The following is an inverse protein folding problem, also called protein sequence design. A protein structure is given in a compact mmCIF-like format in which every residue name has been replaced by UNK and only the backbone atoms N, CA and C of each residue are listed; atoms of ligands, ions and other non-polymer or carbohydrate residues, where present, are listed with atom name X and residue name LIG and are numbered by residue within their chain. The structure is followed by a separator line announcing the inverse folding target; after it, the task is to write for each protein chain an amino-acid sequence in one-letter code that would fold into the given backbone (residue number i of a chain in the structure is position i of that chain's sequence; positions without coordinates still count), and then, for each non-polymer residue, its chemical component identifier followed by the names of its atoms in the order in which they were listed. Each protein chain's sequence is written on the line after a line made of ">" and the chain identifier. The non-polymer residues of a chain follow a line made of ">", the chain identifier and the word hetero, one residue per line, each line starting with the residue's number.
data_IF_231882735066
#
_entry.id   IF_231882735066
#
_cell.length_a   1.000
_cell.length_b   1.000
_cell.length_c   1.000
_cell.angle_alpha   90.00
_cell.angle_beta   90.00
_cell.angle_gamma   90.00
#
_symmetry.space_group_name_H-M   'P 1'
#
loop_
_entity.id
_entity.type
_entity.pdbx_description
1 polymer ?
#
# COMPACT_ATOMS: atom_id res chain seq x y z
N UNK A 1 9.17 -5.52 -34.29
CA UNK A 1 10.27 -6.20 -33.76
C UNK A 1 9.15 -7.42 -33.29
N UNK A 2 9.33 -8.98 -33.38
CA UNK A 2 9.24 -9.44 -31.69
C UNK A 2 10.32 -9.52 -30.97
N UNK A 3 9.53 -9.55 -29.88
CA UNK A 3 10.50 -9.97 -28.66
C UNK A 3 9.61 -11.02 -27.61
N UNK A 4 10.89 -11.23 -26.75
CA UNK A 4 10.48 -12.15 -25.52
C UNK A 4 10.21 -11.46 -24.37
N UNK A 5 8.96 -12.14 -23.99
CA UNK A 5 8.43 -11.14 -22.99
C UNK A 5 8.58 -13.01 -21.61
N UNK A 6 9.62 -11.85 -20.56
CA UNK A 6 10.33 -13.19 -19.32
C UNK A 6 9.20 -12.63 -18.33
N UNK A 7 7.98 -13.85 -18.38
CA UNK A 7 7.31 -13.25 -16.60
C UNK A 7 7.78 -14.20 -15.35
N UNK A 8 7.15 -13.41 -14.93
CA UNK A 8 7.50 -13.96 -13.04
C UNK A 8 8.15 -14.99 -12.43
N UNK A 9 6.71 -15.83 -13.05
CA UNK A 9 6.62 -17.37 -12.87
C UNK A 9 7.81 -18.25 -13.78
N UNK A 10 8.88 -17.44 -14.55
CA UNK A 10 9.77 -17.97 -15.37
C UNK A 10 9.09 -18.56 -17.21
N UNK A 11 7.65 -18.07 -16.79
CA UNK A 11 7.38 -18.77 -18.29
C UNK A 11 7.99 -17.41 -19.82
N UNK A 12 8.09 -18.00 -21.07
CA UNK A 12 8.63 -16.78 -21.61
C UNK A 12 7.12 -16.82 -22.76
N UNK A 13 6.30 -15.79 -23.20
CA UNK A 13 5.79 -15.43 -24.46
C UNK A 13 6.73 -14.52 -25.41
N UNK A 14 6.37 -15.17 -26.61
CA UNK A 14 6.81 -14.18 -27.84
C UNK A 14 5.61 -13.32 -28.16
N UNK A 15 5.83 -11.97 -28.34
CA UNK A 15 5.11 -10.75 -28.76
C UNK A 15 5.63 -9.64 -29.13
N UNK A 16 4.62 -8.91 -30.27
CA UNK A 16 4.95 -8.31 -31.27
C UNK A 16 5.07 -6.58 -30.69
N UNK A 17 6.07 -5.98 -30.67
CA UNK A 17 6.38 -4.96 -30.09
C UNK A 17 5.56 -3.76 -31.53
N UNK A 18 4.74 -3.19 -30.93
CA UNK A 18 3.92 -2.23 -31.55
C UNK A 18 4.45 -0.90 -32.22
N UNK A 19 4.52 0.17 -31.36
CA UNK A 19 5.64 1.24 -31.75
C UNK A 19 6.58 1.71 -30.38
N UNK A 20 7.71 2.32 -30.45
CA UNK A 20 8.49 2.81 -29.42
C UNK A 20 8.75 4.19 -29.31
N UNK A 21 8.60 4.91 -27.94
CA UNK A 21 8.80 6.31 -27.74
C UNK A 21 9.79 5.97 -26.77
N UNK A 22 10.69 7.22 -27.21
CA UNK A 22 11.66 8.26 -26.01
C UNK A 22 10.74 9.41 -25.30
N UNK A 23 11.39 9.62 -24.45
CA UNK A 23 11.07 11.30 -23.99
C UNK A 23 12.32 12.40 -24.33
N UNK A 24 11.17 13.48 -24.61
CA UNK A 24 12.18 14.51 -24.97
C UNK A 24 11.18 15.54 -23.82
N UNK A 25 11.78 15.87 -22.81
CA UNK A 25 11.40 16.45 -21.67
C UNK A 25 10.26 15.74 -21.02
N UNK A 26 8.96 16.09 -21.15
CA UNK A 26 7.79 15.66 -20.90
C UNK A 26 7.19 15.31 -22.24
N UNK A 27 7.41 15.46 -23.06
CA UNK A 27 6.38 15.46 -24.31
C UNK A 27 7.05 13.26 -24.80
N UNK A 28 6.23 12.74 -25.34
CA UNK A 28 6.84 11.50 -25.81
C UNK A 28 6.84 11.31 -27.40
N UNK A 29 8.01 11.28 -27.65
CA UNK A 29 8.34 11.26 -29.00
C UNK A 29 8.89 9.70 -29.60
N UNK A 30 8.34 9.48 -30.87
CA UNK A 30 8.33 8.19 -31.42
C UNK A 30 9.74 8.03 -32.10
N UNK A 31 10.14 6.90 -31.87
CA UNK A 31 11.66 6.86 -32.06
C UNK A 31 11.84 5.34 -32.92
N UNK A 32 12.36 4.81 -33.58
CA UNK A 32 13.01 3.69 -34.16
C UNK A 32 14.17 3.02 -33.23
N UNK A 33 14.54 3.24 -32.65
CA UNK A 33 15.75 3.19 -31.50
C UNK A 33 15.86 3.33 -30.31
N UNK A 34 16.39 2.99 -29.61
CA UNK A 34 16.83 3.23 -27.94
C UNK A 34 18.21 2.47 -27.88
N UNK A 35 18.64 3.45 -26.63
CA UNK A 35 20.24 2.72 -26.20
C UNK A 35 20.19 2.35 -25.08
N UNK A 36 21.07 1.37 -24.75
CA UNK A 36 21.35 0.87 -23.19
C UNK A 36 21.34 2.18 -22.46
N UNK A 37 20.49 2.18 -21.15
CA UNK A 37 19.97 3.50 -20.44
C UNK A 37 19.03 4.03 -20.19
N UNK A 38 18.48 4.07 -21.27
CA UNK A 38 17.07 5.08 -22.21
C UNK A 38 15.90 4.53 -21.27
N UNK A 39 15.24 5.35 -20.60
CA UNK A 39 13.86 5.22 -20.33
C UNK A 39 12.83 4.98 -21.92
N UNK A 40 11.94 4.07 -21.78
CA UNK A 40 11.38 4.42 -22.98
C UNK A 40 9.95 3.97 -23.04
N UNK A 41 8.65 4.29 -23.72
CA UNK A 41 7.56 3.85 -23.89
C UNK A 41 7.31 2.71 -25.32
N UNK A 42 6.83 1.54 -24.46
CA UNK A 42 6.16 0.48 -25.62
C UNK A 42 4.88 0.23 -25.87
N UNK A 43 4.48 0.42 -27.02
CA UNK A 43 2.94 -0.11 -27.17
C UNK A 43 3.01 -1.58 -28.00
N UNK A 44 1.64 -2.11 -27.99
CA UNK A 44 1.27 -3.77 -28.28
C UNK A 44 2.13 -4.40 -27.41
N UNK A 45 2.06 -4.44 -26.25
CA UNK A 45 2.16 -5.21 -25.14
C UNK A 45 1.35 -5.48 -24.27
N UNK A 46 0.01 -6.78 -24.61
CA UNK A 46 -0.77 -7.29 -23.79
C UNK A 46 -0.50 -8.42 -22.60
N UNK A 47 -0.90 -7.89 -21.20
CA UNK A 47 -0.61 -8.52 -20.18
C UNK A 47 0.53 -8.96 -19.56
N UNK A 48 1.12 -7.82 -19.72
CA UNK A 48 2.82 -7.52 -19.25
C UNK A 48 2.40 -6.70 -17.51
N UNK A 49 3.52 -7.41 -16.89
CA UNK A 49 3.29 -6.88 -15.59
C UNK A 49 4.06 -5.92 -15.06
N UNK A 50 4.36 -5.26 -13.98
CA UNK A 50 5.21 -4.54 -13.39
C UNK A 50 6.80 -5.43 -13.21
N UNK A 51 7.97 -5.00 -13.28
CA UNK A 51 8.83 -6.22 -13.03
C UNK A 51 9.32 -7.34 -14.08
N UNK A 52 8.31 -7.66 -15.31
CA UNK A 52 8.89 -8.54 -16.02
C UNK A 52 9.37 -8.25 -17.09
N UNK A 53 10.08 -8.58 -17.88
CA UNK A 53 11.40 -8.26 -18.71
C UNK A 53 11.15 -8.38 -19.96
N UNK A 54 11.12 -7.72 -20.98
CA UNK A 54 11.18 -7.70 -22.25
C UNK A 54 12.85 -7.77 -22.61
N UNK A 55 13.13 -9.52 -23.43
CA UNK A 55 14.31 -9.12 -24.06
C UNK A 55 14.18 -9.61 -25.41
N UNK A 56 15.54 -9.94 -26.29
CA UNK A 56 15.69 -10.62 -27.31
C UNK A 56 14.78 -12.39 -27.07
N UNK A 57 14.70 -12.69 -28.41
CA UNK A 57 13.75 -13.52 -28.70
C UNK A 57 14.71 -14.78 -28.84
N UNK A 58 16.02 -14.58 -29.50
CA UNK A 58 16.73 -15.54 -29.80
C UNK A 58 17.95 -16.50 -28.14
N UNK A 59 17.69 -14.97 -27.36
CA UNK A 59 18.56 -15.35 -25.57
C UNK A 59 17.92 -14.45 -25.08
N UNK A 60 16.56 -15.30 -24.52
CA UNK A 60 15.64 -14.44 -23.32
C UNK A 60 16.08 -14.95 -22.16
N UNK A 61 16.93 -13.66 -21.45
CA UNK A 61 17.44 -13.58 -20.13
C UNK A 61 16.36 -12.70 -19.63
N UNK A 62 15.73 -13.07 -18.43
CA UNK A 62 15.18 -12.27 -17.05
C UNK A 62 16.15 -11.70 -16.39
N UNK A 63 15.50 -10.49 -15.99
CA UNK A 63 16.10 -9.87 -15.41
C UNK A 63 15.79 -9.64 -13.39
N UNK A 64 16.63 -10.04 -12.49
CA UNK A 64 15.82 -10.12 -11.41
C UNK A 64 14.81 -8.72 -11.37
N UNK A 65 13.78 -9.49 -10.26
CA UNK A 65 12.93 -8.28 -9.96
C UNK A 65 13.40 -8.20 -8.31
N UNK A 66 13.08 -6.87 -8.15
CA UNK A 66 13.27 -6.75 -6.06
C UNK A 66 11.77 -6.98 -5.99
N UNK A 67 11.60 -7.82 -5.31
CA UNK A 67 10.33 -8.20 -4.57
C UNK A 67 9.51 -6.72 -4.01
N UNK A 68 8.39 -6.96 -4.02
CA UNK A 68 8.12 -5.47 -3.34
C UNK A 68 7.28 -6.22 -2.18
N UNK A 69 7.20 -5.21 -0.94
CA UNK A 69 6.53 -5.68 0.52
C UNK A 69 5.26 -5.93 0.46
N UNK A 70 4.94 -7.45 0.63
CA UNK A 70 3.41 -7.85 0.57
C UNK A 70 2.28 -6.85 1.43
N UNK A 71 1.25 -6.61 1.08
CA UNK A 71 0.19 -5.96 1.80
C UNK A 71 -0.08 -6.35 3.23
N UNK A 72 0.39 -5.65 4.40
CA UNK A 72 -0.26 -5.71 5.96
C UNK A 72 -1.48 -5.22 6.10
N UNK A 73 -1.99 -4.52 5.36
CA UNK A 73 -3.47 -3.86 5.85
C UNK A 73 -4.73 -4.55 4.78
N UNK A 74 -5.95 -4.96 5.01
CA UNK A 74 -7.23 -5.19 4.32
C UNK A 74 -8.35 -4.33 4.68
N UNK A 75 -8.85 -4.18 3.53
CA UNK A 75 -10.08 -3.37 3.76
C UNK A 75 -11.26 -4.48 2.86
N UNK A 76 -12.60 -4.03 3.36
CA UNK A 76 -13.82 -4.32 2.33
C UNK A 76 -14.53 -3.74 1.40
N UNK A 77 -14.45 -3.59 0.36
CA UNK A 77 -15.09 -2.41 -0.23
C UNK A 77 -16.28 -2.92 -1.30
N UNK A 78 -17.62 -2.47 -1.02
CA UNK A 78 -18.61 -2.74 -1.18
C UNK A 78 -19.41 -2.14 -1.69
N UNK A 79 -20.28 -2.42 -2.77
CA UNK A 79 -21.67 -1.62 -3.29
C UNK A 79 -22.51 -0.82 -2.29
N UNK A 80 -22.73 0.69 -2.62
CA UNK A 80 -23.81 1.49 -1.36
C UNK A 80 -24.95 0.92 -1.85
N UNK A 81 -25.38 -0.07 -1.10
CA UNK A 81 -26.95 -0.63 -0.82
C UNK A 81 -27.89 0.31 0.15
N UNK A 82 -27.60 1.19 0.51
CA UNK A 82 -28.27 2.08 1.52
C UNK A 82 -29.29 2.94 0.79
N UNK A 83 -30.48 3.24 1.75
CA UNK A 83 -31.45 4.15 0.36
C UNK A 83 -31.29 5.53 0.53
N UNK A 84 -30.06 6.14 0.09
CA UNK A 84 -29.64 7.02 -0.68
C UNK A 84 -28.38 7.19 -1.65
N UNK A 85 -27.97 5.37 -1.97
CA UNK A 85 -27.35 5.01 -3.14
C UNK A 85 -27.62 5.65 -4.19
N UNK A 86 -26.70 6.18 -5.27
CA UNK A 86 -26.44 6.96 -6.28
C UNK A 86 -27.04 8.31 -5.98
N UNK A 87 -26.50 8.68 -4.85
CA UNK A 87 -27.21 10.24 -5.28
C UNK A 87 -25.61 10.86 -5.30
N UNK A 88 -24.87 10.55 -4.61
CA UNK A 88 -23.32 11.22 -4.78
C UNK A 88 -22.38 10.70 -5.98
N UNK A 89 -22.59 9.51 -6.20
CA UNK A 89 -21.58 8.62 -7.23
C UNK A 89 -22.58 8.02 -8.34
N UNK A 90 -22.16 8.14 -9.47
CA UNK A 90 -22.36 7.42 -11.10
C UNK A 90 -22.17 6.46 -11.16
N UNK A 91 -21.01 5.96 -10.25
CA UNK A 91 -20.44 4.26 -10.65
C UNK A 91 -21.07 3.22 -9.40
N UNK A 92 -22.50 2.34 -8.96
CA UNK A 92 -22.51 2.37 -8.27
C UNK A 92 -23.33 1.19 -8.18
N UNK A 93 -22.53 0.06 -8.75
CA UNK A 93 -22.70 -1.08 -9.28
C UNK A 93 -21.43 -1.91 -9.11
N UNK A 94 -21.74 -3.17 -8.62
CA UNK A 94 -20.77 -4.07 -8.51
C UNK A 94 -19.79 -4.45 -9.85
N UNK A 95 -20.26 -4.27 -10.72
CA UNK A 95 -19.72 -4.65 -12.27
C UNK A 95 -18.52 -3.34 -12.18
N UNK A 96 -18.87 -1.78 -12.11
CA UNK A 96 -18.17 -1.41 -12.18
C UNK A 96 -16.99 -1.06 -11.26
N UNK A 97 -17.46 -1.20 -9.92
CA UNK A 97 -16.05 -1.09 -8.96
C UNK A 97 -15.52 -2.18 -9.20
N UNK A 98 -15.90 -3.85 -9.02
CA UNK A 98 -14.93 -4.62 -10.04
C UNK A 98 -13.92 -4.40 -11.06
N UNK A 99 -14.59 -3.76 -12.15
CA UNK A 99 -13.43 -3.52 -13.15
C UNK A 99 -12.36 -2.13 -12.90
N UNK A 100 -12.88 -1.27 -11.88
CA UNK A 100 -11.81 -0.51 -11.40
C UNK A 100 -11.05 -0.52 -10.36
N UNK A 101 -11.63 -2.00 -9.52
CA UNK A 101 -10.30 -2.37 -8.83
C UNK A 101 -9.21 -3.04 -9.35
N UNK A 102 -9.85 -4.15 -10.58
CA UNK A 102 -9.19 -4.56 -11.31
C UNK A 102 -8.13 -3.99 -11.92
N UNK A 103 -8.42 -3.09 -12.97
CA UNK A 103 -7.72 -1.86 -13.45
C UNK A 103 -6.63 -1.23 -12.67
N UNK A 104 -6.84 -1.39 -11.43
CA UNK A 104 -5.92 -0.53 -10.71
C UNK A 104 -4.37 -1.55 -10.26
N UNK A 105 -4.75 -2.81 -10.07
CA UNK A 105 -3.50 -3.70 -9.94
C UNK A 105 -2.96 -3.52 -10.89
N UNK A 106 -3.04 -2.94 -12.72
CA UNK A 106 -2.07 -2.90 -13.29
C UNK A 106 -1.04 -2.33 -13.44
N UNK A 107 -1.33 -0.95 -12.17
CA UNK A 107 -0.27 0.03 -11.88
C UNK A 107 0.01 -0.21 -10.75
N UNK A 108 -0.37 -0.89 -9.75
CA UNK A 108 -0.23 -0.78 -8.38
C UNK A 108 -0.12 -2.33 -7.75
N UNK A 109 1.54 -2.57 -8.29
CA UNK A 109 1.96 -4.27 -7.66
C UNK A 109 1.64 -4.32 -6.15
N UNK A 110 1.57 -3.28 -5.20
CA UNK A 110 1.32 -3.60 -3.94
C UNK A 110 -0.11 -3.78 -3.73
N UNK A 111 -0.92 -3.47 -4.37
CA UNK A 111 -2.71 -3.87 -4.04
C UNK A 111 -2.60 -5.31 -4.63
N UNK A 112 -3.53 -6.12 -3.42
CA UNK A 112 -4.22 -7.17 -4.01
C UNK A 112 -5.82 -6.85 -3.90
N UNK A 113 -6.66 -8.05 -4.86
CA UNK A 113 -7.69 -7.50 -4.88
C UNK A 113 -8.17 -9.08 -4.88
N UNK A 114 -9.12 -9.49 -4.05
CA UNK A 114 -9.77 -10.73 -3.76
C UNK A 114 -11.52 -10.60 -3.69
N UNK A 115 -12.17 -11.46 -4.87
CA UNK A 115 -13.68 -11.59 -4.54
C UNK A 115 -13.64 -12.36 -3.36
N UNK A 116 -14.86 -11.91 -2.86
CA UNK A 116 -15.71 -12.27 -1.03
C UNK A 116 -16.80 -13.62 -1.70
N UNK A 117 -17.02 -13.99 -0.89
CA UNK A 117 -17.85 -14.70 -1.16
C UNK A 117 -19.41 -14.03 -1.23
N UNK A 118 -19.89 -12.57 -1.26
CA UNK A 118 -20.37 -11.59 -2.28
C UNK A 118 -20.18 -11.49 -3.32
N UNK A 119 -21.12 -11.37 -3.83
CA UNK A 119 -20.84 -10.79 -5.68
C UNK A 119 -20.47 -9.02 -5.33
N UNK A 120 -20.82 -8.49 -4.63
CA UNK A 120 -21.16 -7.01 -4.17
C UNK A 120 -20.32 -6.56 -3.43
N UNK A 121 -19.06 -7.21 -2.91
CA UNK A 121 -18.04 -6.92 -2.14
C UNK A 121 -16.95 -7.61 -2.70
N UNK A 122 -15.66 -6.80 -2.08
CA UNK A 122 -13.91 -7.22 -2.80
C UNK A 122 -13.40 -6.93 -1.30
N UNK A 123 -12.40 -8.07 -1.39
CA UNK A 123 -11.55 -7.61 -0.40
C UNK A 123 -10.03 -7.21 -1.02
N UNK A 124 -10.01 -5.84 -0.42
CA UNK A 124 -8.61 -4.73 -1.07
C UNK A 124 -8.08 -4.99 0.23
N UNK A 125 -6.59 -5.06 -0.10
CA UNK A 125 -5.32 -5.22 0.77
C UNK A 125 -3.94 -4.55 -0.18
N UNK A 126 -3.81 -3.38 1.06
CA UNK A 126 -2.49 -2.17 0.47
C UNK A 126 -1.58 -2.42 1.62
N UNK A 127 -0.39 -1.92 1.64
CA UNK A 127 0.74 -1.62 2.37
C UNK A 127 0.30 -0.86 3.56
N UNK A 128 -0.51 -0.16 3.63
CA UNK A 128 -1.18 0.81 5.27
C UNK A 128 -2.26 1.40 4.98
N UNK A 129 -2.97 2.24 6.04
CA UNK A 129 -4.74 2.72 5.53
C UNK A 129 -4.27 4.03 4.46
N UNK A 130 -2.87 4.50 4.78
CA UNK A 130 -2.76 5.98 3.98
C UNK A 130 -3.38 5.47 2.28
N UNK A 131 -2.12 4.05 2.45
CA UNK A 131 -2.57 3.51 0.46
C UNK A 131 -3.89 3.14 -0.28
N UNK A 132 -4.75 2.74 0.89
CA UNK A 132 -6.02 2.62 0.59
C UNK A 132 -7.13 3.45 0.67
N UNK A 133 -6.75 4.75 1.62
CA UNK A 133 -7.27 5.81 2.08
C UNK A 133 -7.39 6.76 0.64
N UNK A 134 -5.85 6.63 -0.16
CA UNK A 134 -5.83 7.06 -1.43
C UNK A 134 -6.59 6.51 -2.87
N UNK A 135 -6.42 5.45 -2.23
CA UNK A 135 -7.72 4.47 -3.35
C UNK A 135 -8.90 5.31 -3.49
N UNK A 136 -9.55 4.71 -2.23
CA UNK A 136 -10.73 5.47 -1.97
C UNK A 136 -11.34 6.98 -2.66
N UNK A 137 -9.82 7.90 -2.05
CA UNK A 137 -10.47 9.36 -2.17
C UNK A 137 -10.19 9.36 -4.03
N UNK A 138 -9.45 8.95 -4.95
CA UNK A 138 -9.15 8.61 -6.38
C UNK A 138 -10.42 8.29 -7.33
N UNK A 139 -10.99 7.50 -6.27
CA UNK A 139 -12.26 6.78 -7.27
C UNK A 139 -13.44 7.07 -6.59
N UNK A 140 -13.79 8.16 -5.56
CA UNK A 140 -14.56 8.92 -5.10
C UNK A 140 -14.41 10.01 -6.01
N UNK A 141 -13.27 10.79 -6.33
CA UNK A 141 -13.01 11.59 -7.47
C UNK A 141 -13.84 11.45 -8.57
N UNK A 142 -13.13 10.16 -9.24
CA UNK A 142 -13.64 9.28 -10.43
C UNK A 142 -15.60 9.06 -10.17
N UNK A 143 -15.91 9.44 -9.39
CA UNK A 143 -17.42 9.32 -9.21
C UNK A 143 -18.31 7.93 -8.92
N UNK A 144 -16.88 7.16 -7.96
CA UNK A 144 -17.44 6.23 -7.34
C UNK A 144 -17.88 6.27 -6.49
N UNK A 145 -19.31 5.68 -5.94
CA UNK A 145 -20.12 5.43 -4.90
C UNK A 145 -20.14 4.39 -3.83
N UNK A 146 -19.38 4.20 -2.73
CA UNK A 146 -19.02 2.88 -2.09
C UNK A 146 -19.05 2.74 -0.62
N UNK A 147 -19.14 1.86 -0.35
CA UNK A 147 -18.69 1.59 1.20
C UNK A 147 -17.63 0.56 1.44
N UNK A 148 -16.92 1.07 2.90
CA UNK A 148 -15.67 0.65 2.75
C UNK A 148 -15.63 0.05 4.35
N UNK A 149 -15.10 -0.91 5.37
CA UNK A 149 -15.22 -1.44 6.01
C UNK A 149 -13.78 -0.84 7.01
N UNK A 150 -13.89 -0.90 7.94
CA UNK A 150 -12.83 -0.59 9.19
C UNK A 150 -11.53 -1.26 8.38
N UNK A 151 -9.95 -0.65 8.46
CA UNK A 151 -9.14 -1.42 7.77
C UNK A 151 -8.56 -2.55 9.09
N UNK A 152 -7.94 -3.72 8.78
CA UNK A 152 -8.10 -4.48 9.73
C UNK A 152 -6.27 -5.37 9.24
N UNK A 153 -5.61 -5.58 9.90
CA UNK A 153 -3.96 -6.14 9.62
C UNK A 153 -4.35 -7.59 9.17
N UNK A 154 -3.39 -8.09 8.24
CA UNK A 154 -3.57 -9.37 7.41
C UNK A 154 -2.34 -10.17 8.69
N UNK A 155 -3.79 -11.14 9.15
CA UNK A 155 -2.56 -12.11 10.07
C UNK A 155 -1.98 -13.18 9.23
N UNK A 156 -0.68 -13.61 9.41
CA UNK A 156 -0.33 -14.52 9.04
C UNK A 156 -0.31 -16.11 9.88
N UNK A 157 -0.57 -17.12 9.63
CA UNK A 157 0.26 -18.80 10.76
C UNK A 157 2.12 -18.71 10.26
N UNK A 158 2.41 -19.04 10.92
CA UNK A 158 4.22 -18.56 10.63
C UNK A 158 4.28 -20.01 11.71
N UNK A 159 4.45 -21.67 11.50
CA UNK A 159 5.10 -22.62 12.03
C UNK A 159 3.90 -22.63 12.95
N UNK A 160 2.97 -22.50 12.67
CA UNK A 160 1.64 -23.29 13.28
C UNK A 160 1.14 -21.93 14.40
N UNK A 161 1.72 -20.70 14.57
CA UNK A 161 1.56 -19.63 15.42
C UNK A 161 1.16 -18.75 14.54
N UNK A 162 -0.33 -17.89 15.20
CA UNK A 162 -0.45 -16.65 14.45
C UNK A 162 0.40 -15.68 14.70
N UNK A 163 0.73 -14.67 13.54
CA UNK A 163 1.31 -13.91 13.62
C UNK A 163 0.74 -12.52 13.29
N UNK A 164 1.39 -11.55 13.02
CA UNK A 164 1.06 -10.09 13.52
C UNK A 164 1.50 -9.19 12.20
N UNK A 165 1.46 -8.31 11.71
CA UNK A 165 2.51 -7.63 10.96
C UNK A 165 3.21 -6.78 11.94
N UNK A 166 4.29 -6.31 11.96
CA UNK A 166 5.10 -5.37 13.03
C UNK A 166 6.02 -4.54 12.16
N UNK A 167 6.00 -3.08 12.53
CA UNK A 167 6.84 -2.35 12.65
C UNK A 167 7.70 -1.77 13.52
N UNK A 168 8.80 -1.40 12.47
CA UNK A 168 9.59 0.01 13.37
C UNK A 168 9.16 1.39 13.14
N UNK A 169 9.09 1.75 14.54
CA UNK A 169 8.58 3.39 14.31
C UNK A 169 9.10 4.33 14.83
N UNK A 170 9.34 5.18 13.81
CA UNK A 170 10.76 6.86 14.68
C UNK A 170 10.15 7.83 14.62
N UNK A 171 9.66 8.27 15.85
CA UNK A 171 9.07 9.37 16.70
C UNK A 171 10.75 10.50 16.84
N UNK A 172 10.55 11.72 16.39
CA UNK A 172 10.53 12.72 16.66
C UNK A 172 9.55 13.86 17.56
N UNK A 173 10.32 13.94 18.97
CA UNK A 173 9.14 15.22 19.38
C UNK A 173 9.73 16.05 20.36
N UNK A 174 9.20 17.76 20.72
CA UNK A 174 9.97 17.81 21.47
C UNK A 174 9.89 17.40 23.27
N UNK A 175 10.90 17.50 23.90
CA UNK A 175 11.06 16.70 25.56
C UNK A 175 9.43 17.09 26.47
N UNK A 176 8.93 17.96 25.94
CA UNK A 176 7.96 17.98 26.76
C UNK A 176 6.44 17.31 26.65
N UNK A 177 6.71 16.52 25.18
CA UNK A 177 5.55 15.32 24.44
C UNK A 177 6.14 14.05 25.00
N UNK A 178 7.11 13.81 25.19
CA UNK A 178 7.99 12.85 25.38
C UNK A 178 6.73 11.64 26.09
N UNK A 179 6.58 12.29 27.30
CA UNK A 179 6.02 11.09 28.46
C UNK A 179 4.37 10.45 27.56
N UNK A 180 3.71 11.68 27.23
CA UNK A 180 2.16 11.20 26.82
C UNK A 180 2.66 9.71 25.66
N UNK A 181 3.74 10.48 24.49
CA UNK A 181 3.90 9.12 23.62
C UNK A 181 4.13 8.32 23.80
N UNK A 182 5.29 8.22 24.68
CA UNK A 182 5.23 6.55 25.20
C UNK A 182 4.34 6.01 26.06
N UNK A 183 3.63 6.42 26.68
CA UNK A 183 2.19 5.71 27.29
C UNK A 183 1.45 5.17 25.95
N UNK A 184 0.75 6.36 25.35
CA UNK A 184 0.16 6.10 24.36
C UNK A 184 0.53 4.75 23.40
N UNK A 185 2.01 4.87 23.03
CA UNK A 185 2.36 3.84 22.68
C UNK A 185 2.81 2.30 23.30
N UNK A 186 2.81 2.47 24.32
CA UNK A 186 2.64 1.44 25.82
C UNK A 186 1.41 0.93 25.50
N UNK A 187 0.14 1.40 25.75
CA UNK A 187 -1.03 1.03 25.51
C UNK A 187 -1.55 0.53 24.11
N UNK A 188 -0.72 0.55 23.19
CA UNK A 188 -1.03 0.12 21.96
C UNK A 188 0.69 -1.02 21.54
N UNK A 189 0.59 -1.36 22.76
CA UNK A 189 1.54 -2.98 22.26
C UNK A 189 2.97 -2.21 21.45
N UNK A 190 3.47 -1.12 21.88
CA UNK A 190 4.79 -0.58 21.13
C UNK A 190 5.64 -1.06 22.09
N UNK A 191 7.28 -1.24 21.64
CA UNK A 191 8.11 -1.56 22.46
C UNK A 191 9.39 -0.88 22.22
N UNK A 192 9.92 0.32 23.10
CA UNK A 192 10.68 0.79 22.97
C UNK A 192 12.15 0.02 22.66
N UNK A 193 12.52 0.38 21.60
CA UNK A 193 14.02 0.15 21.19
C UNK A 193 15.22 0.77 21.55
N UNK A 194 14.94 2.39 21.34
CA UNK A 194 16.10 3.15 21.63
C UNK A 194 14.93 4.64 21.75
N UNK A 195 15.76 5.38 22.76
CA UNK A 195 15.70 6.91 22.92
C UNK A 195 17.00 7.38 22.86
N UNK A 196 16.90 8.69 22.11
CA UNK A 196 17.86 9.39 21.87
C UNK A 196 17.96 10.88 21.90
N UNK A 197 18.91 12.27 21.81
CA UNK A 197 18.81 13.25 21.40
C UNK A 197 17.91 13.69 19.74
N UNK A 198 17.26 13.78 19.52
CA UNK A 198 17.52 14.07 17.96
C UNK A 198 18.68 14.92 17.57
N UNK A 199 19.11 14.49 16.01
CA UNK A 199 20.50 15.02 15.75
C UNK A 199 20.04 16.02 14.62
N UNK A 200 18.89 15.81 14.03
CA UNK A 200 18.00 16.94 13.45
C UNK A 200 17.33 18.18 13.84
N UNK A 201 17.04 18.18 15.21
CA UNK A 201 16.79 19.29 15.52
C UNK A 201 16.58 19.72 17.43
N UNK A 202 17.62 20.68 17.58
CA UNK A 202 17.84 20.76 19.14
C UNK A 202 16.18 20.83 20.11
N UNK A 203 16.40 20.41 20.99
CA UNK A 203 15.32 19.97 21.87
C UNK A 203 14.51 19.00 21.26
N UNK A 204 14.70 18.63 20.62
CA UNK A 204 13.79 17.48 20.45
C UNK A 204 14.11 15.75 20.56
N UNK A 205 13.67 14.84 21.14
CA UNK A 205 14.22 13.33 21.59
C UNK A 205 13.52 12.58 20.31
N UNK A 206 14.08 11.72 20.22
CA UNK A 206 13.91 10.31 18.93
C UNK A 206 13.70 9.41 19.71
N UNK A 207 12.67 8.94 19.53
CA UNK A 207 11.79 7.39 20.12
C UNK A 207 11.86 6.37 18.77
N UNK A 208 12.54 5.27 19.20
CA UNK A 208 12.42 4.39 18.52
C UNK A 208 11.29 3.33 18.91
N UNK A 209 10.68 2.20 18.14
CA UNK A 209 9.95 1.29 18.71
C UNK A 209 9.62 0.09 17.96
N UNK A 210 9.55 -0.74 18.40
CA UNK A 210 8.97 -2.16 17.71
C UNK A 210 6.99 -2.21 17.87
N UNK A 211 6.27 -1.82 16.54
CA UNK A 211 5.19 -1.53 16.91
C UNK A 211 4.22 -2.53 16.33
N UNK A 212 3.13 -3.98 16.60
CA UNK A 212 2.18 -3.99 15.89
C UNK A 212 1.69 -3.18 15.05
N UNK A 213 1.44 -3.67 13.56
CA UNK A 213 1.03 -2.18 12.75
C UNK A 213 -0.47 -1.94 12.98
N UNK A 214 -0.95 -3.02 13.35
CA UNK A 214 -2.84 -2.22 13.90
C UNK A 214 -2.41 -1.57 15.17
N UNK A 215 -1.51 -1.32 15.84
CA UNK A 215 -1.71 -0.57 16.88
C UNK A 215 -1.57 1.17 16.15
N UNK A 216 -0.76 0.80 14.92
CA UNK A 216 -0.46 2.82 14.10
C UNK A 216 -1.94 2.96 13.72
N UNK A 217 -3.15 1.97 13.83
CA UNK A 217 -4.21 2.34 12.45
C UNK A 217 -4.86 3.29 13.67
N UNK A 218 -5.24 4.59 13.03
CA UNK A 218 -5.87 5.66 13.66
C UNK A 218 -5.09 6.29 14.45
N UNK A 219 -3.82 5.87 15.27
CA UNK A 219 -2.93 6.54 15.93
C UNK A 219 -2.41 8.01 15.75
N UNK A 220 -2.31 8.37 13.80
CA UNK A 220 -1.76 9.37 13.26
C UNK A 220 -2.35 10.84 14.06
N UNK A 221 -3.88 11.13 14.02
CA UNK A 221 -4.99 12.16 14.60
C UNK A 221 -4.39 12.20 15.93
N UNK A 222 -4.39 11.09 16.87
CA UNK A 222 -4.20 11.55 18.27
C UNK A 222 -2.99 11.76 18.94
N UNK A 223 -1.64 11.05 17.71
CA UNK A 223 0.19 11.87 18.09
C UNK A 223 -0.05 13.63 17.50
N UNK A 224 -0.29 14.12 16.21
CA UNK A 224 -0.61 15.16 16.03
C UNK A 224 -1.24 16.40 16.90
N UNK A 225 -2.54 15.35 17.94
CA UNK A 225 -3.05 16.36 18.86
C UNK A 225 -2.39 16.51 19.79
N UNK A 226 -1.39 15.36 20.54
CA UNK A 226 -1.30 15.23 21.84
C UNK A 226 0.45 15.80 21.51
N UNK A 227 1.19 15.95 20.59
CA UNK A 227 2.33 16.89 20.24
C UNK A 227 1.82 18.12 19.52
N UNK A 228 0.61 18.93 19.46
CA UNK A 228 -0.13 19.94 19.10
C UNK A 228 0.60 20.36 17.67
N UNK A 229 0.84 19.33 16.81
CA UNK A 229 1.10 19.43 15.43
C UNK A 229 3.12 19.19 15.19
N UNK A 230 3.58 19.26 16.21
CA UNK A 230 5.18 19.39 16.76
C UNK A 230 5.65 18.17 16.60
N UNK A 231 5.49 16.62 16.35
CA UNK A 231 5.85 15.49 16.12
C UNK A 231 5.93 15.26 14.82
N UNK A 232 6.85 14.64 14.55
CA UNK A 232 7.24 13.45 13.69
C UNK A 232 7.09 12.10 13.57
N UNK A 233 6.52 11.80 12.72
CA UNK A 233 6.48 10.27 12.96
C UNK A 233 6.28 9.32 11.61
N UNK A 234 7.57 8.17 11.49
CA UNK A 234 7.65 7.61 10.26
C UNK A 234 7.35 5.95 10.84
N UNK A 235 6.98 5.39 9.93
CA UNK A 235 7.25 3.94 10.27
C UNK A 235 7.32 2.96 9.06
N UNK A 236 8.21 1.95 9.24
CA UNK A 236 8.52 0.74 8.00
C UNK A 236 8.01 -0.34 8.24
N UNK A 237 7.54 -0.85 7.57
CA UNK A 237 7.35 -2.24 7.85
C UNK A 237 8.04 -3.48 8.13
N UNK A 238 8.40 -4.15 9.45
CA UNK A 238 9.96 -4.93 9.82
C UNK A 238 9.68 -6.61 9.60
N UNK A 239 8.37 -7.13 9.65
CA UNK A 239 8.34 -8.50 9.47
C UNK A 239 6.92 -8.70 10.34
N UNK A 240 6.86 -10.07 10.57
CA UNK A 240 5.63 -10.78 11.06
C UNK A 240 6.59 -11.36 12.10
N UNK A 241 5.15 -10.99 13.70
CA UNK A 241 6.32 -11.55 14.77
C UNK A 241 4.94 -12.49 15.57
N UNK A 242 4.62 -13.16 16.31
CA UNK A 242 3.70 -13.32 16.95
C UNK A 242 2.38 -12.67 17.68
N UNK A 243 1.46 -12.62 17.62
CA UNK A 243 0.12 -11.94 18.35
C UNK A 243 0.68 -11.16 19.33
N UNK A 244 0.67 -10.43 19.86
CA UNK A 244 1.09 -9.64 20.96
C UNK A 244 -0.48 -9.30 21.63
N UNK A 245 -1.25 -9.99 21.55
CA UNK A 245 -2.62 -10.28 22.18
C UNK A 245 -3.56 -9.21 22.26
N UNK A 246 -4.40 -8.72 22.77
CA UNK A 246 -5.77 -7.52 22.22
C UNK A 246 -4.94 -6.48 22.79
N UNK A 247 -5.66 -5.56 22.46
CA UNK A 247 -5.43 -3.97 22.45
C UNK A 247 -6.67 -3.39 23.32
N UNK A 248 -6.91 -2.57 24.20
CA UNK A 248 -7.67 -1.97 24.21
C UNK A 248 -8.70 -0.82 23.36
N UNK A 249 -9.33 -1.56 22.48
CA UNK A 249 -10.02 -0.23 21.68
C UNK A 249 -11.22 0.18 21.79
N UNK A 250 -11.48 1.65 21.72
CA UNK A 250 -12.85 2.12 22.28
C UNK A 250 -13.73 1.60 21.19
N UNK A 251 -14.21 0.23 21.44
CA UNK A 251 -15.83 0.16 20.80
C UNK A 251 -17.31 1.23 20.69
N UNK A 252 -17.40 1.77 21.78
CA UNK A 252 -18.24 3.03 21.40
C UNK A 252 -17.94 4.34 21.58
N UNK A 253 -18.40 5.23 20.70
CA UNK A 253 -18.34 6.67 21.00
C UNK A 253 -18.84 7.69 20.04
N UNK A 254 -19.33 8.94 20.22
CA UNK A 254 -19.32 9.83 19.29
C UNK A 254 -18.32 10.48 18.87
N UNK A 255 -17.67 10.41 17.77
CA UNK A 255 -16.67 11.67 17.31
C UNK A 255 -17.29 12.69 17.39
#
# INVERSE_FOLDING_TARGET
>A
ETVAMCKKDGSIQNIKIGKLYTYDGLNRVETEEAYCGDIVAVTGLTGIEIGETISDINNPEKIDFVDIDEPTVSMTFSVNNGPFAGKEGKFVTSRHLRERLYKELERNVSLRVEDTDSSDSFKVSGRGELHLSILIENMRREGFELLVSRPTVIFKEIDGVKCEPMEDLTIDVPEEFVGAVIEKIGLRKGEMTNMAASHSQAGYTRLEFKIPARGLIGYRGEFMTDTKGNGIMNHTFCGYEPYKGDMTTRQRGAV
#
